data_IF_040492813115
#
_entry.id   IF_040492813115
#
_cell.length_a   1.000
_cell.length_b   1.000
_cell.length_c   1.000
_cell.angle_alpha   90.00
_cell.angle_beta   90.00
_cell.angle_gamma   90.00
#
_symmetry.space_group_name_H-M   'P 1'
#
loop_
_entity.id
_entity.type
_entity.pdbx_description
1 polymer ?
2 polymer ?
3 non-polymer ?
4 non-polymer ?
5 water ?
#
# COMPACT_ATOMS: atom_id res chain seq x y z
N UNK A 1 -8.47 27.28 0.17
CA UNK A 1 -9.65 27.21 -0.65
C UNK A 1 -10.85 26.57 0.02
N UNK A 2 -11.91 26.34 -0.74
CA UNK A 2 -13.12 25.76 -0.16
C UNK A 2 -12.91 24.29 0.17
N UNK A 3 -13.58 23.83 1.22
CA UNK A 3 -13.63 22.39 1.45
C UNK A 3 -14.50 21.75 0.36
N UNK A 4 -14.03 20.64 -0.20
CA UNK A 4 -14.72 19.94 -1.28
C UNK A 4 -15.02 18.50 -0.87
N UNK A 5 -16.13 17.97 -1.37
CA UNK A 5 -16.43 16.54 -1.30
C UNK A 5 -16.19 15.95 -2.68
N UNK A 6 -15.44 14.84 -2.74
CA UNK A 6 -14.99 14.25 -4.00
C UNK A 6 -15.24 12.75 -3.96
N UNK A 7 -15.86 12.22 -5.02
CA UNK A 7 -16.15 10.79 -5.14
C UNK A 7 -15.08 10.12 -5.99
N UNK A 8 -14.57 9.00 -5.50
CA UNK A 8 -13.60 8.20 -6.22
C UNK A 8 -14.13 6.78 -6.36
N UNK A 9 -13.98 6.20 -7.54
CA UNK A 9 -14.40 4.82 -7.81
C UNK A 9 -13.18 3.96 -8.07
N UNK A 10 -13.07 2.84 -7.36
CA UNK A 10 -11.96 1.93 -7.62
C UNK A 10 -12.43 0.49 -7.54
N UNK A 11 -11.71 -0.38 -8.25
CA UNK A 11 -11.89 -1.81 -8.16
C UNK A 11 -10.86 -2.39 -7.20
N UNK A 12 -11.08 -3.63 -6.78
CA UNK A 12 -10.27 -4.16 -5.69
C UNK A 12 -8.85 -4.52 -6.10
N UNK A 13 -8.55 -4.56 -7.40
CA UNK A 13 -7.21 -4.95 -7.85
C UNK A 13 -6.23 -3.78 -7.87
N UNK A 14 -6.69 -2.57 -7.61
CA UNK A 14 -5.85 -1.39 -7.75
C UNK A 14 -5.75 -0.67 -6.40
N UNK A 15 -4.76 0.21 -6.28
CA UNK A 15 -4.70 1.12 -5.16
C UNK A 15 -5.45 2.41 -5.47
N UNK A 16 -5.36 3.37 -4.55
CA UNK A 16 -6.00 4.67 -4.77
C UNK A 16 -5.31 5.46 -5.87
N UNK A 17 -4.00 5.28 -6.03
CA UNK A 17 -3.26 6.06 -6.99
C UNK A 17 -2.81 7.39 -6.46
N UNK A 18 -2.50 7.50 -5.17
CA UNK A 18 -1.96 8.72 -4.61
C UNK A 18 -0.73 8.38 -3.77
N UNK A 19 0.14 9.37 -3.65
CA UNK A 19 1.17 9.37 -2.62
C UNK A 19 0.80 10.40 -1.57
N UNK A 20 0.98 10.04 -0.30
CA UNK A 20 0.65 10.97 0.78
C UNK A 20 1.89 11.21 1.63
N UNK A 21 1.96 12.41 2.19
CA UNK A 21 3.00 12.77 3.14
C UNK A 21 2.35 13.45 4.34
N UNK A 22 3.12 13.61 5.40
CA UNK A 22 2.63 14.34 6.55
C UNK A 22 2.08 13.43 7.64
N UNK A 23 1.34 14.04 8.55
CA UNK A 23 0.76 13.31 9.66
C UNK A 23 0.94 14.07 10.97
N UNK A 24 0.10 13.70 11.94
CA UNK A 24 0.00 14.46 13.19
C UNK A 24 1.32 14.50 13.95
N UNK A 25 2.09 13.41 13.89
CA UNK A 25 3.36 13.38 14.61
C UNK A 25 4.37 14.38 14.04
N UNK A 26 4.12 14.90 12.84
CA UNK A 26 4.95 15.92 12.22
C UNK A 26 4.31 17.30 12.22
N UNK A 27 3.12 17.44 12.79
CA UNK A 27 2.44 18.73 12.82
C UNK A 27 1.98 19.22 11.46
N UNK A 28 1.72 18.31 10.53
CA UNK A 28 1.33 18.66 9.17
C UNK A 28 0.15 17.76 8.78
N UNK A 29 -0.78 18.24 7.97
CA UNK A 29 -1.91 17.40 7.55
C UNK A 29 -1.45 16.23 6.69
N UNK A 30 -2.37 15.28 6.49
CA UNK A 30 -2.18 14.28 5.44
C UNK A 30 -2.34 14.99 4.10
N UNK A 31 -1.24 15.13 3.35
CA UNK A 31 -1.22 15.87 2.10
C UNK A 31 -0.98 14.93 0.93
N UNK A 32 -1.69 15.18 -0.17
CA UNK A 32 -1.42 14.48 -1.43
C UNK A 32 -0.17 15.08 -2.07
N UNK A 33 0.88 14.27 -2.21
CA UNK A 33 2.09 14.74 -2.87
C UNK A 33 2.24 14.24 -4.29
N UNK A 34 1.53 13.18 -4.68
CA UNK A 34 1.56 12.68 -6.04
C UNK A 34 0.19 12.12 -6.40
N UNK A 35 -0.19 12.29 -7.66
CA UNK A 35 -1.33 11.62 -8.28
C UNK A 35 -0.77 10.75 -9.40
N UNK A 36 -0.93 9.44 -9.29
CA UNK A 36 -0.34 8.53 -10.27
C UNK A 36 -1.17 8.55 -11.54
N UNK A 37 -0.59 8.86 -12.71
CA UNK A 37 -1.40 9.00 -13.92
C UNK A 37 -2.13 7.71 -14.27
N UNK A 38 -3.41 7.86 -14.62
CA UNK A 38 -4.23 6.76 -15.06
C UNK A 38 -4.83 5.90 -13.96
N UNK A 39 -4.49 6.14 -12.70
CA UNK A 39 -5.00 5.35 -11.58
C UNK A 39 -6.25 6.01 -10.98
N UNK A 40 -6.93 5.41 -9.99
CA UNK A 40 -8.29 5.91 -9.66
C UNK A 40 -8.38 7.37 -9.24
N UNK A 41 -7.39 7.91 -8.52
CA UNK A 41 -7.51 9.31 -8.12
C UNK A 41 -7.42 10.24 -9.33
N UNK A 42 -6.52 9.94 -10.26
CA UNK A 42 -6.46 10.70 -11.51
C UNK A 42 -7.79 10.61 -12.26
N UNK A 43 -8.33 9.39 -12.39
CA UNK A 43 -9.55 9.20 -13.16
C UNK A 43 -10.75 9.91 -12.53
N UNK A 44 -10.77 10.05 -11.20
CA UNK A 44 -11.95 10.65 -10.58
C UNK A 44 -12.05 12.15 -10.87
N UNK A 45 -10.93 12.81 -11.16
CA UNK A 45 -10.94 14.18 -11.63
C UNK A 45 -10.90 15.24 -10.56
N UNK A 46 -11.23 14.90 -9.32
CA UNK A 46 -11.38 15.93 -8.29
C UNK A 46 -10.30 16.01 -7.23
N UNK A 47 -9.22 15.23 -7.36
CA UNK A 47 -8.15 15.23 -6.37
C UNK A 47 -6.86 15.72 -7.01
N UNK A 48 -6.10 16.53 -6.28
CA UNK A 48 -4.92 17.17 -6.86
C UNK A 48 -3.78 17.21 -5.87
N UNK A 49 -2.56 17.25 -6.41
CA UNK A 49 -1.37 17.45 -5.59
C UNK A 49 -1.51 18.74 -4.79
N UNK A 50 -1.20 18.67 -3.50
CA UNK A 50 -1.36 19.80 -2.61
C UNK A 50 -2.62 19.76 -1.77
N UNK A 51 -3.60 18.94 -2.15
CA UNK A 51 -4.80 18.76 -1.34
C UNK A 51 -4.46 18.14 0.01
N UNK A 52 -5.09 18.65 1.06
CA UNK A 52 -5.11 17.94 2.33
C UNK A 52 -6.34 17.04 2.39
N UNK A 53 -6.14 15.80 2.83
CA UNK A 53 -7.27 14.90 3.03
C UNK A 53 -7.76 15.08 4.46
N UNK A 54 -8.97 15.62 4.59
CA UNK A 54 -9.58 15.90 5.88
C UNK A 54 -10.35 14.71 6.41
N UNK A 55 -10.97 13.94 5.52
CA UNK A 55 -11.75 12.78 5.93
C UNK A 55 -11.91 11.85 4.74
N UNK A 56 -12.13 10.57 5.04
CA UNK A 56 -12.47 9.60 4.00
C UNK A 56 -13.61 8.73 4.50
N UNK A 57 -14.69 8.64 3.72
CA UNK A 57 -15.87 7.89 4.10
C UNK A 57 -16.32 8.20 5.53
N UNK A 58 -16.28 9.48 5.89
CA UNK A 58 -16.70 9.94 7.21
C UNK A 58 -15.71 9.70 8.33
N UNK A 59 -14.54 9.12 8.04
CA UNK A 59 -13.47 8.96 9.03
C UNK A 59 -12.57 10.18 8.99
N UNK A 60 -12.49 10.90 10.11
CA UNK A 60 -11.71 12.13 10.18
C UNK A 60 -10.22 11.80 10.17
N UNK A 61 -9.47 12.48 9.31
CA UNK A 61 -8.03 12.26 9.20
C UNK A 61 -7.22 13.47 9.66
N UNK A 62 -7.88 14.46 10.26
CA UNK A 62 -7.18 15.70 10.59
C UNK A 62 -6.15 15.50 11.70
N UNK A 63 -6.37 14.53 12.59
CA UNK A 63 -5.50 14.33 13.75
C UNK A 63 -4.78 12.98 13.71
N UNK A 64 -4.60 12.40 12.53
CA UNK A 64 -4.09 11.04 12.42
C UNK A 64 -2.60 11.05 12.12
N UNK A 65 -1.89 10.09 12.71
CA UNK A 65 -0.49 9.88 12.38
C UNK A 65 -0.36 9.29 10.98
N UNK A 66 0.85 9.39 10.42
CA UNK A 66 1.06 8.99 9.04
C UNK A 66 0.60 7.56 8.79
N UNK A 67 1.08 6.61 9.61
CA UNK A 67 0.77 5.21 9.34
C UNK A 67 -0.67 4.87 9.70
N UNK A 68 -1.27 5.59 10.66
CA UNK A 68 -2.71 5.46 10.88
C UNK A 68 -3.48 5.81 9.61
N UNK A 69 -3.10 6.91 8.96
CA UNK A 69 -3.80 7.32 7.74
C UNK A 69 -3.62 6.30 6.63
N UNK A 70 -2.42 5.71 6.52
CA UNK A 70 -2.20 4.69 5.50
C UNK A 70 -3.16 3.52 5.69
N UNK A 71 -3.28 3.05 6.94
CA UNK A 71 -4.17 1.92 7.21
C UNK A 71 -5.62 2.27 6.90
N UNK A 72 -6.08 3.46 7.34
CA UNK A 72 -7.47 3.86 7.11
C UNK A 72 -7.73 4.00 5.61
N UNK A 73 -6.86 4.71 4.90
CA UNK A 73 -7.09 4.93 3.48
C UNK A 73 -7.05 3.63 2.68
N UNK A 74 -6.10 2.74 2.99
CA UNK A 74 -5.98 1.51 2.21
C UNK A 74 -7.12 0.54 2.46
N UNK A 75 -7.88 0.71 3.55
CA UNK A 75 -9.01 -0.18 3.85
C UNK A 75 -10.24 0.13 3.02
N UNK A 76 -10.33 1.32 2.42
CA UNK A 76 -11.56 1.74 1.77
C UNK A 76 -11.69 1.08 0.40
N UNK A 77 -12.92 0.69 0.04
CA UNK A 77 -13.18 -0.06 -1.18
C UNK A 77 -14.33 0.56 -1.97
N UNK A 78 -14.26 0.41 -3.30
CA UNK A 78 -15.40 0.69 -4.15
C UNK A 78 -15.67 2.17 -4.40
N UNK A 79 -16.82 2.65 -3.94
CA UNK A 79 -17.20 4.05 -4.06
C UNK A 79 -16.79 4.76 -2.78
N UNK A 80 -15.80 5.64 -2.88
CA UNK A 80 -15.12 6.22 -1.73
C UNK A 80 -15.27 7.74 -1.76
N UNK A 81 -15.78 8.32 -0.67
CA UNK A 81 -15.99 9.76 -0.57
C UNK A 81 -14.85 10.42 0.20
N UNK A 82 -14.23 11.43 -0.41
CA UNK A 82 -13.16 12.19 0.20
C UNK A 82 -13.65 13.58 0.56
N UNK A 83 -13.18 14.09 1.69
CA UNK A 83 -13.30 15.51 2.04
C UNK A 83 -11.91 16.13 1.97
N UNK A 84 -11.73 17.13 1.09
CA UNK A 84 -10.39 17.65 0.80
C UNK A 84 -10.42 19.17 0.71
N UNK A 85 -9.25 19.77 0.91
CA UNK A 85 -9.11 21.22 0.78
C UNK A 85 -7.70 21.53 0.29
N UNK A 86 -7.61 22.49 -0.61
CA UNK A 86 -6.33 22.97 -1.12
C UNK A 86 -6.00 24.29 -0.44
N UNK A 87 -4.87 24.33 0.24
CA UNK A 87 -4.35 25.56 0.82
C UNK A 87 -3.09 25.96 0.05
N UNK B 1 5.69 1.65 -12.04
CA UNK B 1 4.37 1.12 -12.32
C UNK B 1 3.39 1.45 -11.21
N UNK B 2 2.13 1.07 -11.40
CA UNK B 2 1.11 1.34 -10.38
C UNK B 2 1.04 0.25 -9.33
N UNK B 3 0.42 0.60 -8.20
CA UNK B 3 0.13 -0.39 -7.17
C UNK B 3 -0.86 -1.42 -7.70
N UNK B 4 -0.57 -2.69 -7.44
CA UNK B 4 -1.48 -3.77 -7.75
C UNK B 4 -1.83 -4.52 -6.47
N UNK B 5 -3.06 -5.02 -6.40
CA UNK B 5 -3.44 -5.97 -5.36
C UNK B 5 -3.59 -7.34 -6.01
N UNK B 6 -2.88 -8.33 -5.47
CA UNK B 6 -2.72 -9.64 -6.08
C UNK B 6 -3.12 -10.69 -5.07
N UNK B 7 -3.99 -11.62 -5.47
CA UNK B 7 -4.42 -12.71 -4.61
C UNK B 7 -3.60 -13.96 -4.90
N UNK B 8 -3.21 -14.64 -3.83
CA UNK B 8 -2.44 -15.87 -3.91
C UNK B 8 -3.14 -16.90 -3.04
N UNK B 9 -3.24 -18.14 -3.52
CA UNK B 9 -3.87 -19.21 -2.75
C UNK B 9 -2.79 -20.14 -2.22
N UNK B 10 -2.71 -20.26 -0.89
CA UNK B 10 -1.70 -21.05 -0.21
C UNK B 10 -2.38 -22.17 0.56
N UNK B 11 -2.00 -23.41 0.28
CA UNK B 11 -2.46 -24.50 1.13
C UNK B 11 -1.62 -24.55 2.40
N UNK B 12 -2.22 -25.05 3.48
CA UNK B 12 -1.54 -25.01 4.77
C UNK B 12 -0.22 -25.77 4.76
N UNK B 13 -0.07 -26.75 3.87
CA UNK B 13 1.13 -27.57 3.88
C UNK B 13 2.29 -26.96 3.08
N UNK B 14 2.09 -25.84 2.39
CA UNK B 14 3.11 -25.32 1.50
C UNK B 14 3.44 -23.87 1.85
N UNK B 15 4.63 -23.44 1.44
CA UNK B 15 5.03 -22.06 1.57
C UNK B 15 4.49 -21.21 0.44
N UNK B 16 4.75 -19.90 0.53
CA UNK B 16 4.32 -18.97 -0.51
C UNK B 16 5.12 -19.14 -1.80
N UNK B 17 6.39 -19.55 -1.69
CA UNK B 17 7.24 -19.69 -2.85
C UNK B 17 7.95 -18.40 -3.22
N UNK B 18 8.37 -17.62 -2.23
CA UNK B 18 8.97 -16.31 -2.44
C UNK B 18 10.23 -16.20 -1.60
N UNK B 19 11.25 -15.56 -2.19
CA UNK B 19 12.46 -15.18 -1.43
C UNK B 19 12.37 -13.67 -1.22
N UNK B 20 12.76 -13.22 -0.04
CA UNK B 20 12.56 -11.80 0.35
C UNK B 20 13.86 -11.16 0.83
N UNK B 21 14.10 -9.92 0.39
CA UNK B 21 15.23 -9.13 0.91
C UNK B 21 14.69 -7.74 1.29
N UNK B 22 15.52 -6.93 1.94
CA UNK B 22 15.14 -5.57 2.27
C UNK B 22 14.53 -5.42 3.65
N UNK B 23 13.93 -4.25 3.85
CA UNK B 23 13.31 -3.91 5.12
C UNK B 23 13.91 -2.64 5.71
N UNK B 24 13.23 -2.17 6.76
CA UNK B 24 13.50 -0.84 7.33
C UNK B 24 14.97 -0.64 7.67
N UNK B 25 15.64 -1.67 8.20
CA UNK B 25 17.03 -1.47 8.61
C UNK B 25 17.97 -1.31 7.43
N UNK B 26 17.52 -1.62 6.22
CA UNK B 26 18.32 -1.42 5.02
C UNK B 26 17.89 -0.18 4.25
N UNK B 27 16.94 0.58 4.77
CA UNK B 27 16.43 1.74 4.06
C UNK B 27 15.75 1.42 2.74
N UNK B 28 15.27 0.20 2.56
CA UNK B 28 14.60 -0.20 1.32
C UNK B 28 13.37 -1.02 1.69
N UNK B 29 12.39 -1.07 0.79
CA UNK B 29 11.18 -1.85 1.08
C UNK B 29 11.48 -3.34 1.14
N UNK B 30 10.47 -4.08 1.60
CA UNK B 30 10.47 -5.53 1.47
C UNK B 30 10.37 -5.88 -0.01
N UNK B 31 11.37 -6.59 -0.53
CA UNK B 31 11.50 -6.82 -1.97
C UNK B 31 11.48 -8.31 -2.29
N UNK B 32 10.78 -8.67 -3.37
CA UNK B 32 10.81 -10.04 -3.86
C UNK B 32 12.12 -10.23 -4.62
N UNK B 33 12.94 -11.18 -4.18
CA UNK B 33 14.21 -11.44 -4.84
C UNK B 33 14.19 -12.72 -5.66
N UNK B 34 13.25 -13.63 -5.40
CA UNK B 34 13.12 -14.83 -6.22
C UNK B 34 11.68 -15.32 -6.18
N UNK B 35 11.20 -15.82 -7.32
CA UNK B 35 9.91 -16.51 -7.40
C UNK B 35 10.19 -17.97 -7.73
N UNK B 36 9.78 -18.86 -6.84
CA UNK B 36 10.17 -20.27 -6.97
C UNK B 36 9.21 -20.99 -7.92
N UNK B 37 9.72 -21.73 -8.91
CA UNK B 37 8.83 -22.30 -9.94
C UNK B 37 7.85 -23.32 -9.37
N UNK B 38 6.60 -23.22 -9.83
CA UNK B 38 5.56 -24.15 -9.46
C UNK B 38 4.89 -23.91 -8.13
N UNK B 39 5.40 -22.99 -7.32
CA UNK B 39 4.87 -22.70 -6.00
C UNK B 39 3.76 -21.65 -6.11
N UNK B 40 3.00 -21.41 -5.02
CA UNK B 40 1.81 -20.53 -5.14
C UNK B 40 2.08 -19.16 -5.75
N UNK B 41 3.19 -18.50 -5.41
CA UNK B 41 3.44 -17.18 -5.99
C UNK B 41 3.64 -17.26 -7.50
N UNK B 42 4.34 -18.30 -7.97
CA UNK B 42 4.50 -18.47 -9.41
C UNK B 42 3.15 -18.74 -10.08
N UNK B 43 2.32 -19.58 -9.45
CA UNK B 43 1.06 -19.97 -10.09
C UNK B 43 0.10 -18.80 -10.22
N UNK B 44 0.14 -17.83 -9.29
CA UNK B 44 -0.81 -16.72 -9.37
C UNK B 44 -0.47 -15.75 -10.50
N UNK B 45 0.77 -15.76 -10.99
CA UNK B 45 1.16 -14.99 -12.15
C UNK B 45 1.21 -13.49 -11.96
N UNK B 46 0.98 -12.98 -10.75
CA UNK B 46 0.93 -11.54 -10.56
C UNK B 46 2.02 -10.96 -9.68
N UNK B 47 2.98 -11.79 -9.26
CA UNK B 47 4.10 -11.36 -8.42
C UNK B 47 5.41 -11.61 -9.14
N UNK B 48 6.30 -10.62 -9.12
CA UNK B 48 7.51 -10.70 -9.94
C UNK B 48 8.73 -10.24 -9.16
N UNK B 49 9.90 -10.76 -9.56
CA UNK B 49 11.15 -10.34 -8.94
C UNK B 49 11.32 -8.84 -9.11
N UNK B 50 11.67 -8.17 -8.01
CA UNK B 50 11.81 -6.74 -7.99
C UNK B 50 10.60 -6.00 -7.48
N UNK B 51 9.45 -6.67 -7.34
CA UNK B 51 8.29 -6.05 -6.72
C UNK B 51 8.58 -5.74 -5.26
N UNK B 52 8.11 -4.58 -4.81
CA UNK B 52 8.10 -4.26 -3.39
C UNK B 52 6.77 -4.71 -2.81
N UNK B 53 6.82 -5.39 -1.66
CA UNK B 53 5.59 -5.76 -0.95
C UNK B 53 5.27 -4.64 0.04
N UNK B 54 4.25 -3.85 -0.29
CA UNK B 54 3.87 -2.73 0.56
C UNK B 54 2.99 -3.17 1.72
N UNK B 55 2.15 -4.17 1.50
CA UNK B 55 1.23 -4.64 2.53
C UNK B 55 0.81 -6.07 2.20
N UNK B 56 0.42 -6.81 3.23
CA UNK B 56 -0.14 -8.15 3.05
C UNK B 56 -1.37 -8.28 3.94
N UNK B 57 -2.50 -8.64 3.34
CA UNK B 57 -3.78 -8.76 4.04
C UNK B 57 -4.05 -7.54 4.93
N UNK B 58 -3.75 -6.35 4.42
CA UNK B 58 -4.00 -5.13 5.18
C UNK B 58 -3.00 -4.81 6.26
N UNK B 59 -1.90 -5.55 6.34
CA UNK B 59 -0.80 -5.23 7.26
C UNK B 59 0.22 -4.39 6.50
N UNK B 60 0.37 -3.13 6.91
CA UNK B 60 1.32 -2.23 6.26
C UNK B 60 2.75 -2.64 6.59
N UNK B 61 3.54 -2.97 5.55
CA UNK B 61 4.93 -3.39 5.71
C UNK B 61 5.92 -2.35 5.18
N UNK B 62 5.46 -1.12 4.93
CA UNK B 62 6.35 -0.10 4.36
C UNK B 62 7.44 0.34 5.33
N UNK B 63 7.27 0.11 6.62
CA UNK B 63 8.21 0.64 7.61
C UNK B 63 8.49 -0.40 8.67
N UNK B 64 8.68 -1.65 8.25
CA UNK B 64 8.88 -2.77 9.15
C UNK B 64 10.24 -3.40 8.87
N UNK B 65 10.93 -3.81 9.93
CA UNK B 65 12.21 -4.49 9.76
C UNK B 65 12.03 -5.88 9.13
N UNK B 66 13.11 -6.36 8.52
CA UNK B 66 13.10 -7.61 7.76
C UNK B 66 12.48 -8.76 8.55
N UNK B 67 13.00 -9.03 9.76
CA UNK B 67 12.58 -10.22 10.48
C UNK B 67 11.09 -10.18 10.82
N UNK B 68 10.59 -9.03 11.26
CA UNK B 68 9.18 -8.92 11.62
C UNK B 68 8.29 -9.04 10.39
N UNK B 69 8.71 -8.44 9.27
CA UNK B 69 7.92 -8.57 8.04
C UNK B 69 7.82 -10.02 7.62
N UNK B 70 8.94 -10.75 7.70
CA UNK B 70 8.95 -12.16 7.32
C UNK B 70 8.04 -12.97 8.23
N UNK B 71 8.06 -12.69 9.54
CA UNK B 71 7.17 -13.38 10.47
C UNK B 71 5.69 -13.14 10.13
N UNK B 72 5.30 -11.88 9.90
CA UNK B 72 3.92 -11.58 9.53
C UNK B 72 3.52 -12.30 8.25
N UNK B 73 4.38 -12.23 7.23
CA UNK B 73 4.09 -12.90 5.97
C UNK B 73 3.88 -14.39 6.16
N UNK B 74 4.70 -15.01 7.01
CA UNK B 74 4.65 -16.45 7.22
C UNK B 74 3.41 -16.89 7.99
N UNK B 75 2.76 -15.98 8.71
CA UNK B 75 1.54 -16.32 9.45
C UNK B 75 0.29 -16.30 8.59
N UNK B 76 0.35 -15.79 7.36
CA UNK B 76 -0.84 -15.66 6.54
C UNK B 76 -1.27 -17.02 5.98
N UNK B 77 -2.59 -17.20 5.87
CA UNK B 77 -3.15 -18.48 5.45
C UNK B 77 -4.24 -18.29 4.40
N UNK B 78 -4.39 -19.30 3.55
CA UNK B 78 -5.53 -19.34 2.64
C UNK B 78 -5.34 -18.44 1.45
N UNK B 79 -6.38 -17.66 1.13
CA UNK B 79 -6.33 -16.72 0.02
C UNK B 79 -5.77 -15.41 0.57
N UNK B 80 -4.59 -15.02 0.09
CA UNK B 80 -3.79 -13.97 0.70
C UNK B 80 -3.64 -12.81 -0.29
N UNK B 81 -3.93 -11.59 0.17
CA UNK B 81 -3.83 -10.42 -0.69
C UNK B 81 -2.49 -9.71 -0.49
N UNK B 82 -1.74 -9.53 -1.57
CA UNK B 82 -0.51 -8.76 -1.56
C UNK B 82 -0.75 -7.43 -2.25
N UNK B 83 -0.27 -6.35 -1.63
CA UNK B 83 -0.26 -5.02 -2.24
C UNK B 83 1.19 -4.76 -2.65
N UNK B 84 1.44 -4.69 -3.97
CA UNK B 84 2.78 -4.66 -4.53
C UNK B 84 2.93 -3.52 -5.53
N UNK B 85 4.17 -3.09 -5.73
CA UNK B 85 4.47 -2.05 -6.72
C UNK B 85 5.86 -2.31 -7.30
N UNK B 86 6.01 -2.04 -8.59
CA UNK B 86 7.30 -2.12 -9.28
C UNK B 86 7.66 -0.70 -9.71
N UNK B 87 8.63 -0.10 -9.03
CA UNK B 87 9.04 1.25 -9.35
C UNK B 87 10.08 1.22 -10.47
N UNK C 4 11.87 16.02 8.50
CA UNK C 4 11.81 15.15 7.30
C UNK C 4 10.52 14.36 7.34
N UNK C 5 9.79 14.41 6.23
CA UNK C 5 8.46 13.82 6.28
C UNK C 5 8.44 12.49 5.55
N UNK C 6 7.71 11.51 6.08
CA UNK C 6 7.52 10.26 5.35
C UNK C 6 6.55 10.45 4.19
N UNK C 7 6.75 9.64 3.15
CA UNK C 7 5.82 9.55 2.03
C UNK C 7 5.45 8.09 1.82
N UNK C 8 4.16 7.84 1.60
CA UNK C 8 3.69 6.49 1.29
C UNK C 8 2.89 6.51 0.00
N UNK C 9 3.21 5.46 -0.90
CA UNK C 9 2.38 5.26 -2.07
C UNK C 9 1.26 4.35 -1.65
N UNK C 10 -0.06 4.78 -1.96
CA UNK C 10 -1.25 4.02 -1.58
C UNK C 10 -2.26 3.94 -2.72
N UNK D 5 22.15 -8.27 0.72
CA UNK D 5 21.34 -8.18 1.93
C UNK D 5 20.89 -9.57 2.38
N UNK D 6 20.57 -9.71 3.67
CA UNK D 6 19.99 -10.97 4.16
C UNK D 6 18.77 -11.39 3.35
N UNK D 7 18.63 -12.70 3.16
CA UNK D 7 17.55 -13.28 2.38
C UNK D 7 16.75 -14.22 3.27
N UNK D 8 15.42 -14.11 3.20
CA UNK D 8 14.53 -15.05 3.85
C UNK D 8 13.66 -15.71 2.80
N UNK D 9 13.12 -16.98 3.17
CA UNK D 9 12.09 -17.60 2.37
C UNK D 9 10.81 -17.81 3.18
N UNK D 10 9.72 -17.46 2.34
CA UNK D 10 8.37 -17.57 2.87
C UNK D 10 7.52 -18.43 1.94
X LIG E 1 -5.69 8.17 16.83
X LIG E 1 -5.28 9.04 15.81
X LIG E 1 -4.90 8.55 18.10
X LIG E 1 -4.98 7.58 19.10
X LIG E 1 -3.47 8.77 17.64
X LIG E 1 -2.75 7.65 17.94
X LIG F 1 2.90 -1.48 13.51
X LIG F 1 3.80 -1.79 12.46
X LIG F 1 3.31 -0.10 14.03
X LIG F 1 3.13 0.89 13.04
X LIG F 1 4.81 -0.28 14.44
X LIG F 1 5.02 0.45 15.62
X LIG G 1 6.57 3.17 -2.74
X LIG G 1 5.68 2.43 -2.47
X LIG G 1 7.76 3.40 -1.81
X LIG G 1 8.35 2.07 -1.37
X LIG G 1 9.95 0.44 -4.32
X LIG G 1 11.06 1.26 -4.11
X LIG G 1 9.25 1.63 -2.49
X LIG G 1 8.92 0.67 -3.40
X LIG G 1 10.79 2.29 -2.77
X LIG H 1 16.95 -18.82 -1.93
X LIG H 1 17.75 -19.71 -1.87
X LIG H 1 17.20 -17.57 -2.77
X LIG H 1 18.66 -17.41 -3.18
X LIG H 1 18.02 -14.28 -5.23
X LIG H 1 19.24 -14.52 -5.89
X LIG H 1 18.72 -16.23 -4.16
X LIG H 1 17.75 -15.25 -4.25
X LIG H 1 19.97 -15.95 -5.27
#
# INVERSE_FOLDING_TARGET
GPIRKVLLLKEDHEGLGISITGGKEHGVPILISEIHPGQPADRCGGLHVGDAILAVNGVNLRDTKHKEAVTILSQQRGEIEFEVVYV
GPIRKVLLLKEDHEGLGISITGGKEHGVPILISEIHPGQPADRCGGLHVGDAILAVNGVNLRDTKHKEAVTILSQQRGEIEFEVVYV
ANSRLPTSKI
ANSRLPTSKI
GOL C1 O1 C2 O2 C3 O3
GOL C1 O1 C2 O2 C3 O3
QTU CH OH C01 C02 C03 C04 C06 C07 S01
QTU CH OH C01 C02 C03 C04 C06 C07 S01
#
